data_IF_552600268038
#
_entry.id   IF_552600268038
#
_cell.length_a   1.000
_cell.length_b   1.000
_cell.length_c   1.000
_cell.angle_alpha   90.00
_cell.angle_beta   90.00
_cell.angle_gamma   90.00
#
_symmetry.space_group_name_H-M   'P 1'
#
loop_
_entity.id
_entity.type
_entity.pdbx_description
1 polymer ?
#
# COMPACT_ATOMS: atom_id res chain seq x y z
N UNK A 1 -0.85 3.70 5.50
CA UNK A 1 0.51 3.19 6.07
C UNK A 1 -0.15 1.49 6.72
N UNK A 2 -1.07 1.07 7.18
CA UNK A 2 -1.69 -0.32 7.52
C UNK A 2 -1.94 -0.95 5.64
N UNK A 3 -1.95 -0.14 4.83
CA UNK A 3 -1.79 -0.57 3.48
C UNK A 3 -1.08 -0.84 2.99
N UNK A 4 0.54 -0.20 3.38
CA UNK A 4 1.55 -0.64 2.88
C UNK A 4 2.22 -1.46 3.96
N UNK A 5 1.74 -2.00 4.84
CA UNK A 5 2.43 -2.54 5.87
C UNK A 5 1.67 -4.35 5.58
N UNK A 6 0.62 -3.96 5.33
CA UNK A 6 -0.34 -5.52 5.19
C UNK A 6 0.36 -6.58 4.09
N UNK A 7 1.15 -6.24 3.33
CA UNK A 7 1.64 -6.73 2.25
C UNK A 7 2.81 -7.66 3.04
N UNK A 8 3.82 -7.08 3.29
CA UNK A 8 4.89 -7.72 3.82
C UNK A 8 4.37 -8.40 5.26
N UNK A 9 3.40 -8.54 5.98
CA UNK A 9 2.84 -8.66 7.51
C UNK A 9 2.69 -9.81 7.09
N UNK A 10 1.43 -9.89 5.93
CA UNK A 10 0.40 -11.35 6.17
C UNK A 10 0.10 -11.98 4.51
N UNK A 11 1.47 -11.44 3.41
CA UNK A 11 1.14 -11.83 2.59
C UNK A 11 1.83 -13.80 2.25
N UNK A 12 2.59 -13.80 3.35
CA UNK A 12 2.74 -15.66 3.83
C UNK A 12 1.87 -16.25 4.24
N UNK A 13 1.07 -15.77 5.66
CA UNK A 13 -0.15 -16.32 5.93
C UNK A 13 -1.23 -16.50 4.86
N UNK A 14 -1.36 -15.50 4.16
CA UNK A 14 -2.66 -15.16 3.28
C UNK A 14 -2.37 -16.14 2.08
N UNK A 15 -1.03 -16.08 1.28
CA UNK A 15 -0.84 -17.23 0.63
C UNK A 15 -0.93 -18.70 0.56
N UNK A 16 -0.71 -19.23 1.91
CA UNK A 16 -1.03 -20.45 2.54
C UNK A 16 -2.34 -20.66 2.68
N UNK A 17 -2.75 -19.57 3.52
CA UNK A 17 -4.25 -19.92 3.58
C UNK A 17 -5.80 -20.15 2.75
N UNK A 18 -5.07 -19.56 1.19
CA UNK A 18 -5.90 -19.42 0.11
C UNK A 18 -4.91 -20.79 -0.99
N UNK A 19 -3.88 -21.37 -0.51
CA UNK A 19 -3.48 -22.52 -1.05
C UNK A 19 -2.80 -21.85 -2.51
N UNK A 20 -2.61 -20.10 -2.69
CA UNK A 20 -2.29 -19.89 -4.26
C UNK A 20 -1.03 -20.38 -4.64
N UNK A 21 -0.14 -20.74 -3.56
CA UNK A 21 1.66 -20.36 -3.64
C UNK A 21 1.88 -21.54 -2.85
N UNK A 22 3.25 -22.25 -3.74
CA UNK A 22 4.10 -22.72 -2.64
C UNK A 22 4.83 -22.46 -2.33
N UNK A 23 4.93 -23.06 -0.36
CA UNK A 23 5.46 -22.12 0.20
C UNK A 23 7.17 -21.84 -0.02
N UNK A 24 7.84 -22.58 -0.91
CA UNK A 24 8.77 -22.11 -1.64
C UNK A 24 9.17 -21.04 -2.48
N UNK A 25 8.03 -20.74 -3.22
CA UNK A 25 7.97 -19.79 -3.86
C UNK A 25 7.03 -18.18 -3.34
N UNK A 26 7.09 -18.02 -1.64
CA UNK A 26 6.41 -17.11 -1.36
C UNK A 26 7.63 -16.16 -1.34
N UNK A 27 8.71 -16.59 -0.42
CA UNK A 27 9.87 -15.81 -0.34
C UNK A 27 10.37 -15.37 -1.54
N UNK A 28 10.18 -15.64 -3.21
CA UNK A 28 10.82 -15.62 -4.53
C UNK A 28 9.52 -14.45 -4.50
N UNK A 29 8.35 -14.68 -4.71
CA UNK A 29 7.33 -13.21 -4.69
C UNK A 29 7.54 -12.25 -4.11
N UNK A 30 8.04 -12.36 -2.80
CA UNK A 30 8.12 -11.10 -2.38
C UNK A 30 9.59 -10.34 -2.39
N UNK A 31 10.47 -11.12 -2.57
CA UNK A 31 11.46 -10.30 -3.20
C UNK A 31 11.29 -9.47 -4.58
N UNK A 32 10.89 -10.11 -5.17
CA UNK A 32 10.08 -9.57 -6.86
C UNK A 32 9.37 -8.55 -6.28
N UNK A 33 8.49 -8.52 -5.27
CA UNK A 33 7.61 -7.25 -5.21
C UNK A 33 8.56 -6.10 -4.48
N UNK A 34 9.80 -6.70 -3.93
CA UNK A 34 10.62 -5.42 -3.57
C UNK A 34 11.22 -4.55 -4.66
N UNK A 35 12.10 -5.71 -5.85
CA UNK A 35 12.26 -5.23 -7.06
C UNK A 35 11.71 -4.47 -7.76
N UNK A 36 10.14 -4.76 -7.71
CA UNK A 36 9.29 -3.87 -8.55
C UNK A 36 8.94 -2.28 -7.53
N UNK A 37 9.07 -2.69 -6.27
CA UNK A 37 8.90 -1.59 -5.31
C UNK A 37 9.94 -0.19 -5.87
N UNK A 38 11.43 -1.21 -5.91
CA UNK A 38 12.68 0.27 -6.37
C UNK A 38 12.23 0.49 -7.75
N UNK A 39 11.83 -0.30 -8.70
CA UNK A 39 11.54 0.31 -9.88
C UNK A 39 10.15 1.52 -10.08
N UNK A 40 9.06 1.37 -9.17
CA UNK A 40 7.90 2.39 -8.96
C UNK A 40 9.12 3.50 -8.25
N UNK A 41 9.92 3.28 -7.27
CA UNK A 41 10.70 4.72 -6.89
C UNK A 41 11.24 5.31 -7.94
N UNK A 42 12.03 4.87 -8.74
CA UNK A 42 12.59 4.97 -9.56
C UNK A 42 11.70 5.98 -10.29
N UNK A 43 10.85 5.04 -11.02
CA UNK A 43 9.99 5.57 -12.41
C UNK A 43 9.05 6.71 -11.53
N UNK A 44 8.82 6.92 -10.56
CA UNK A 44 7.91 8.17 -8.82
C UNK A 44 8.56 9.71 -9.79
N UNK A 45 9.92 10.15 -9.85
CA UNK A 45 9.56 11.18 -10.75
C UNK A 45 9.39 11.49 -11.98
N UNK A 46 9.28 10.64 -12.80
CA UNK A 46 9.14 10.84 -13.91
C UNK A 46 7.52 10.87 -14.15
N UNK A 47 6.63 9.83 -13.01
CA UNK A 47 4.93 9.74 -13.07
C UNK A 47 4.53 11.53 -12.01
N UNK A 48 5.24 11.77 -11.44
CA UNK A 48 4.77 13.06 -10.50
C UNK A 48 4.89 14.55 -11.94
N UNK A 49 5.60 14.11 -12.85
CA UNK A 49 6.22 15.10 -13.59
C UNK A 49 4.83 15.29 -14.65
N UNK A 50 4.67 13.61 -15.29
CA UNK A 50 3.26 13.39 -16.17
C UNK A 50 2.01 13.80 -15.66
N UNK A 51 1.61 13.32 -14.34
CA UNK A 51 0.15 13.22 -13.61
C UNK A 51 0.06 14.03 -13.03
N UNK A 52 1.42 15.22 -12.50
CA UNK A 52 1.33 16.22 -11.52
C UNK A 52 0.48 16.00 -10.72
N UNK A 53 -0.62 16.57 -10.15
CA UNK A 53 -1.49 16.53 -9.31
C UNK A 53 -1.99 14.90 -8.98
N UNK A 54 -2.39 14.37 -9.68
CA UNK A 54 -3.07 13.26 -10.04
C UNK A 54 -2.21 11.96 -9.79
N UNK A 55 -0.48 12.16 -9.14
CA UNK A 55 -0.12 10.96 -8.50
C UNK A 55 -0.19 10.64 -7.28
N UNK A 56 -1.26 11.60 -6.70
CA UNK A 56 -1.59 11.08 -5.44
C UNK A 56 -2.40 9.89 -5.63
N UNK A 57 -3.03 9.76 -6.44
CA UNK A 57 -4.11 8.64 -6.48
C UNK A 57 -3.63 7.24 -6.78
N UNK A 58 -2.24 6.99 -7.77
CA UNK A 58 -1.66 6.45 -8.60
C UNK A 58 -1.24 5.00 -7.43
N UNK A 59 -0.66 5.22 -6.15
CA UNK A 59 -0.33 4.69 -5.38
C UNK A 59 -1.81 3.48 -4.30
N UNK A 60 -2.36 4.25 -3.94
CA UNK A 60 -3.62 4.08 -3.61
C UNK A 60 -4.46 2.97 -4.61
N UNK A 61 -4.66 3.48 -6.06
CA UNK A 61 -5.43 2.69 -7.40
C UNK A 61 -4.52 1.45 -7.40
N UNK A 62 -3.16 1.62 -7.22
CA UNK A 62 -2.25 0.02 -7.30
C UNK A 62 -2.33 -0.82 -6.37
N UNK A 63 -2.76 -0.03 -5.42
CA UNK A 63 -2.98 -1.07 -4.15
C UNK A 63 -4.40 -2.03 -4.06
N UNK A 64 -5.83 -0.67 -4.31
CA UNK A 64 -6.55 -1.84 -4.59
C UNK A 64 -6.74 -2.93 -5.43
N UNK A 65 -6.42 -2.29 -6.37
CA UNK A 65 -5.86 -3.28 -7.69
C UNK A 65 -5.26 -4.88 -7.78
N UNK A 66 -4.15 -4.38 -6.60
CA UNK A 66 -2.78 -5.15 -6.51
C UNK A 66 -3.82 -6.31 -5.33
N UNK A 67 -4.63 -5.78 -4.02
CA UNK A 67 -5.51 -6.81 -3.36
C UNK A 67 -6.28 -7.46 -4.25
N UNK A 68 -6.94 -6.68 -4.55
CA UNK A 68 -8.46 -7.38 -5.11
C UNK A 68 -7.75 -8.52 -6.51
N UNK A 69 -6.26 -8.65 -7.33
CA UNK A 69 -5.66 -9.57 -7.57
C UNK A 69 -5.23 -11.14 -6.83
N UNK A 70 -4.86 -10.32 -5.58
CA UNK A 70 -4.13 -11.42 -4.46
C UNK A 70 -5.45 -11.95 -3.95
N UNK A 71 -6.68 -11.52 -3.84
CA UNK A 71 -8.16 -12.00 -2.89
C UNK A 71 -8.67 -12.72 -4.16
N UNK A 72 -8.70 -12.26 -5.22
CA UNK A 72 -9.93 -13.02 -6.51
C UNK A 72 -9.24 -13.65 -7.30
N UNK A 73 -7.94 -13.89 -7.60
CA UNK A 73 -7.19 -14.79 -8.51
C UNK A 73 -6.64 -16.22 -7.78
N UNK A 74 -6.80 -16.57 -8.31
CA UNK A 74 -6.16 -18.07 -6.97
C UNK A 74 -4.70 -18.95 -8.11
N UNK A 75 -4.80 -17.77 -9.46
CA UNK A 75 -3.47 -18.13 -10.45
C UNK A 75 -2.14 -17.63 -9.78
N UNK A 76 -0.95 -18.34 -9.63
CA UNK A 76 0.31 -17.69 -10.14
C UNK A 76 0.59 -16.47 -10.95
N UNK A 77 -0.06 -16.68 -11.74
CA UNK A 77 -0.06 -15.35 -12.24
C UNK A 77 -0.49 -13.95 -12.05
N UNK A 78 -1.98 -14.30 -11.17
CA UNK A 78 -2.48 -13.22 -11.11
C UNK A 78 -2.21 -12.78 -9.45
N UNK A 79 -1.69 -13.86 -8.75
CA UNK A 79 -0.74 -13.42 -7.25
C UNK A 79 0.96 -12.70 -7.96
N UNK A 80 1.50 -13.00 -8.45
CA UNK A 80 2.56 -12.37 -9.16
C UNK A 80 2.23 -10.68 -10.02
N UNK A 81 1.00 -10.46 -10.17
CA UNK A 81 0.61 -9.18 -11.05
C UNK A 81 0.38 -8.75 -9.82
N UNK A 82 -0.51 -9.22 -8.49
CA UNK A 82 -1.15 -8.86 -7.64
C UNK A 82 0.20 -8.06 -7.01
N UNK A 83 1.15 -8.85 -6.47
CA UNK A 83 2.59 -8.93 -5.61
C UNK A 83 2.78 -7.64 -6.44
N UNK A 84 3.19 -7.58 -7.87
CA UNK A 84 3.88 -6.17 -8.88
C UNK A 84 3.57 -4.88 -8.28
N UNK A 85 2.20 -5.12 -8.34
CA UNK A 85 0.88 -3.78 -8.53
C UNK A 85 1.79 -3.15 -6.69
N UNK A 86 1.58 -4.16 -5.40
CA UNK A 86 1.82 -3.53 -4.47
C UNK A 86 3.32 -2.91 -4.47
N UNK A 87 4.07 -3.78 -4.72
CA UNK A 87 5.89 -3.29 -4.72
C UNK A 87 5.84 -2.22 -4.66
N UNK A 88 5.49 -1.70 -6.72
CA UNK A 88 5.66 -0.56 -7.25
C UNK A 88 4.02 0.43 -6.37
N UNK A 89 3.85 -0.12 -5.81
CA UNK A 89 2.31 1.07 -5.30
C UNK A 89 3.48 1.89 -3.94
N UNK A 90 4.24 0.90 -3.32
CA UNK A 90 5.28 1.15 -1.95
C UNK A 90 6.03 1.82 -2.60
N UNK A 91 6.96 1.41 -3.82
CA UNK A 91 8.07 2.33 -4.22
C UNK A 91 7.44 3.89 -5.13
N UNK A 92 6.04 4.24 -5.40
CA UNK A 92 5.79 5.29 -5.64
C UNK A 92 5.10 5.88 -4.49
N UNK A 93 4.04 5.05 -3.55
CA UNK A 93 3.66 6.00 -2.44
C UNK A 93 4.85 6.75 -1.64
N UNK A 94 5.82 5.57 -1.03
CA UNK A 94 6.71 6.17 -0.38
C UNK A 94 7.48 7.97 -0.33
N UNK A 95 8.38 7.78 -1.55
CA UNK A 95 8.51 9.32 -2.27
C UNK A 95 7.41 10.11 -2.13
N UNK A 96 6.11 9.94 -2.74
CA UNK A 96 5.39 10.96 -2.50
C UNK A 96 5.04 11.29 -1.24
N UNK A 97 4.98 10.57 -0.20
CA UNK A 97 4.45 11.14 1.10
C UNK A 97 5.72 11.82 1.71
N UNK A 98 6.86 11.43 1.58
CA UNK A 98 8.11 12.12 2.17
C UNK A 98 8.51 13.49 1.15
N UNK A 99 7.91 13.90 0.08
CA UNK A 99 8.24 15.25 -0.90
C UNK A 99 7.10 15.84 -0.75
N UNK A 100 6.04 15.46 -0.35
CA UNK A 100 4.54 16.13 -0.14
C UNK A 100 5.07 16.61 1.79
N UNK A 101 5.18 15.90 2.27
CA UNK A 101 5.75 16.22 3.57
C UNK A 101 6.63 17.39 3.82
N UNK A 102 7.67 17.36 3.18
CA UNK A 102 9.21 18.20 3.68
C UNK A 102 8.34 19.42 2.59
N UNK A 103 8.05 19.26 1.58
CA UNK A 103 7.25 20.60 0.59
C UNK A 103 6.55 21.50 1.57
N UNK A 104 5.70 21.11 2.23
CA UNK A 104 4.37 21.73 3.39
C UNK A 104 5.18 21.91 4.56
N UNK A 105 6.63 21.54 5.30
CA UNK A 105 6.93 21.65 6.08
C UNK A 105 8.05 22.94 6.32
N UNK A 106 8.16 23.27 5.09
CA UNK A 106 9.26 24.58 4.55
C UNK A 106 10.36 24.16 4.68
N UNK A 107 11.65 24.92 4.50
CA UNK A 107 13.22 24.69 4.65
C UNK A 107 13.44 24.03 6.01
N UNK A 108 13.16 24.59 6.97
CA UNK A 108 13.91 24.65 8.29
C UNK A 108 13.09 23.40 9.19
N UNK A 109 11.88 23.34 8.80
CA UNK A 109 10.92 21.77 9.34
C UNK A 109 11.20 20.32 8.89
N UNK A 110 12.05 20.27 7.57
CA UNK A 110 12.09 19.48 6.78
C UNK A 110 13.29 18.38 7.77
N UNK A 111 14.26 18.87 8.66
CA UNK A 111 14.82 18.17 9.23
C UNK A 111 13.93 16.97 10.69
N UNK A 112 12.80 17.94 10.86
CA UNK A 112 12.63 17.15 11.90
C UNK A 112 10.85 16.05 11.26
N UNK A 113 10.61 17.00 10.16
CA UNK A 113 9.62 16.18 9.52
C UNK A 113 10.05 14.39 9.10
N UNK A 114 11.08 15.00 8.08
CA UNK A 114 11.58 13.16 7.88
C UNK A 114 11.65 12.21 9.05
N UNK A 115 12.27 12.42 10.15
CA UNK A 115 12.23 11.29 11.24
C UNK A 115 11.17 11.14 11.57
N UNK A 116 10.71 11.95 12.01
CA UNK A 116 8.94 11.92 12.48
C UNK A 116 8.13 11.43 11.55
N UNK A 117 8.48 11.32 10.12
CA UNK A 117 7.69 10.60 9.33
C UNK A 117 8.18 8.78 9.66
N UNK A 118 9.73 8.47 9.86
CA UNK A 118 10.19 7.46 9.79
C UNK A 118 9.73 6.67 10.90
N UNK A 119 9.54 7.26 12.00
CA UNK A 119 9.05 6.87 13.35
C UNK A 119 7.87 6.74 12.93
N UNK A 120 6.71 7.64 13.00
CA UNK A 120 5.46 7.00 12.17
C UNK A 120 5.32 5.30 11.87
N UNK A 121 6.06 5.32 10.67
CA UNK A 121 6.34 4.34 9.38
C UNK A 121 6.96 2.88 10.10
N UNK A 122 7.34 2.97 11.18
CA UNK A 122 7.97 1.70 12.04
C UNK A 122 6.74 1.33 13.25
N UNK A 123 6.02 2.40 13.93
CA UNK A 123 4.73 2.09 14.73
C UNK A 123 4.06 1.73 13.88
N UNK A 124 3.62 2.19 12.76
CA UNK A 124 2.66 1.10 12.25
C UNK A 124 3.26 -0.20 11.29
N UNK A 125 4.24 0.01 11.11
CA UNK A 125 4.54 -1.43 10.61
C UNK A 125 4.43 -2.53 11.75
N UNK A 126 4.96 -1.94 13.24
CA UNK A 126 4.66 -3.11 13.99
C UNK A 126 3.07 -2.83 14.76
N UNK A 127 1.86 -1.72 14.78
CA UNK A 127 0.91 -2.33 14.95
C UNK A 127 -0.10 -2.78 13.46
N UNK A 128 0.25 -2.24 12.73
CA UNK A 128 -0.60 -3.56 11.04
C UNK A 128 -0.73 -4.71 11.70
N UNK A 129 -0.09 -5.93 12.29
CA UNK A 129 -0.85 -6.97 12.23
C UNK A 129 -2.18 -6.94 13.46
N UNK A 130 -1.91 -6.39 14.53
CA UNK A 130 -2.48 -5.98 15.11
C UNK A 130 -4.56 -5.38 14.87
N UNK A 131 -4.32 -3.85 13.58
CA UNK A 131 -5.02 -3.56 13.24
C UNK A 131 -6.05 -4.27 12.61
N UNK A 132 -4.85 -4.98 11.82
CA UNK A 132 -5.66 -5.91 10.52
C UNK A 132 -6.37 -7.16 11.32
N UNK A 133 -6.09 -7.84 12.52
CA UNK A 133 -6.67 -8.86 12.98
C UNK A 133 -8.01 -8.13 13.55
N UNK A 134 -7.80 -6.92 14.27
CA UNK A 134 -9.03 -6.15 14.89
C UNK A 134 -10.28 -5.71 13.52
N UNK A 135 -9.98 -4.87 12.49
CA UNK A 135 -10.79 -5.13 11.51
C UNK A 135 -11.18 -6.28 11.11
N UNK A 136 -10.49 -7.84 11.00
CA UNK A 136 -11.15 -8.73 10.45
C UNK A 136 -12.06 -9.49 11.35
N UNK A 137 -11.58 -9.28 12.71
CA UNK A 137 -13.15 -9.35 13.79
C UNK A 137 -14.30 -8.45 13.45
N UNK A 138 -14.18 -7.58 13.37
CA UNK A 138 -15.27 -6.58 13.02
C UNK A 138 -15.90 -6.99 11.16
N UNK A 139 -15.05 -7.35 10.61
CA UNK A 139 -15.50 -7.57 9.33
C UNK A 139 -16.38 -8.82 9.29
N UNK A 140 -15.55 -9.45 10.20
CA UNK A 140 -16.39 -11.37 9.95
C UNK A 140 -17.46 -11.71 10.88
N UNK A 141 -17.84 -10.26 11.38
CA UNK A 141 -19.62 -10.34 11.82
C UNK A 141 -20.35 -9.87 10.68
N UNK A 142 -19.55 -9.56 9.56
CA UNK A 142 -21.16 -9.29 8.21
C UNK A 142 -20.44 -10.44 7.38
N UNK A 143 -19.46 -10.49 7.30
CA UNK A 143 -18.50 -11.32 5.99
C UNK A 143 -17.92 -12.91 6.07
N UNK A 144 -18.65 -13.38 5.21
CA UNK A 144 -17.63 -14.73 5.56
C UNK A 144 -16.38 -14.90 5.16
N UNK A 145 -15.45 -15.65 5.96
CA UNK A 145 -14.10 -16.07 5.67
C UNK A 145 -13.21 -14.55 4.95
N UNK A 146 -13.51 -13.78 5.89
CA UNK A 146 -12.68 -12.40 5.98
C UNK A 146 -11.01 -12.85 6.31
N UNK A 147 -10.01 -12.46 5.24
CA UNK A 147 -8.78 -11.83 5.22
C UNK A 147 -8.39 -10.63 5.23
N UNK A 148 -7.02 -10.74 5.46
CA UNK A 148 -6.43 -9.42 5.77
C UNK A 148 -6.19 -8.85 4.34
N UNK A 149 -6.91 -9.26 3.38
CA UNK A 149 -7.11 -8.31 1.89
C UNK A 149 -7.95 -7.91 2.00
N UNK A 150 -8.97 -8.30 2.21
CA UNK A 150 -10.39 -7.87 2.33
C UNK A 150 -10.27 -6.46 3.06
N UNK A 151 -9.52 -7.10 4.59
CA UNK A 151 -9.03 -5.12 5.17
C UNK A 151 -8.22 -4.02 4.29
N UNK A 152 -7.43 -4.94 3.68
CA UNK A 152 -6.70 -3.83 2.67
C UNK A 152 -7.41 -3.13 1.77
N UNK A 153 -8.40 -4.32 0.65
CA UNK A 153 -9.15 -3.89 0.09
C UNK A 153 -9.98 -2.32 0.29
N UNK A 154 -10.78 -2.84 1.39
CA UNK A 154 -11.30 -1.67 2.14
C UNK A 154 -10.80 -0.33 2.14
N UNK A 155 -9.58 -0.51 2.82
CA UNK A 155 -8.93 0.60 3.33
C UNK A 155 -8.15 1.33 2.41
N UNK A 156 -8.00 0.55 1.07
CA UNK A 156 -7.34 1.54 -0.56
C UNK A 156 -8.53 1.70 -1.18
N UNK A 157 -9.74 1.19 -1.14
CA UNK A 157 -10.63 1.84 -1.69
C UNK A 157 -11.02 3.30 -0.89
N UNK A 158 -11.08 3.60 0.53
CA UNK A 158 -11.62 4.81 1.18
C UNK A 158 -10.37 5.50 0.81
N UNK A 159 -9.41 5.06 1.15
CA UNK A 159 -7.96 6.16 0.45
C UNK A 159 -7.34 6.64 -0.89
N UNK A 160 -8.60 5.93 -1.99
CA UNK A 160 -8.50 5.96 -3.21
C UNK A 160 -9.42 7.34 -3.12
N UNK A 161 -10.75 6.78 -2.82
CA UNK A 161 -12.14 8.06 -2.34
C UNK A 161 -11.43 9.18 -1.71
N UNK A 162 -10.72 9.56 -0.76
CA UNK A 162 -10.62 10.19 -0.17
C UNK A 162 -9.06 11.00 -1.08
N UNK A 163 -8.55 10.36 -1.87
CA UNK A 163 -7.61 11.25 -2.58
C UNK A 163 -8.39 11.88 -3.35
N UNK A 164 -9.21 11.46 -4.16
CA UNK A 164 -9.94 11.91 -5.21
C UNK A 164 -10.85 12.96 -4.65
N UNK A 165 -11.96 12.45 -3.70
CA UNK A 165 -13.04 13.39 -3.43
C UNK A 165 -12.03 14.74 -2.54
N UNK A 166 -11.46 14.69 -1.64
CA UNK A 166 -10.88 15.77 -0.68
C UNK A 166 -10.39 16.33 -0.73
N UNK A 167 -8.69 15.81 -1.83
CA UNK A 167 -7.38 16.29 -1.77
C UNK A 167 -7.76 17.62 -2.68
N UNK A 168 -8.72 17.44 -3.72
CA UNK A 168 -9.23 18.41 -4.58
C UNK A 168 -9.94 19.36 -4.18
N UNK A 169 -10.20 20.14 -3.22
CA UNK A 169 -10.68 21.27 -2.65
C UNK A 169 -9.89 22.31 -2.55
N UNK A 170 -9.41 23.19 -3.72
CA UNK A 170 -8.85 24.18 -3.55
C UNK A 170 -8.92 24.74 -2.38
N UNK A 171 -7.50 25.66 -1.50
CA UNK A 171 -8.05 26.25 -0.39
C UNK A 171 -8.70 27.54 -0.76
N UNK A 172 -10.12 27.90 -0.28
CA UNK A 172 -10.53 29.14 -0.14
C UNK A 172 -9.34 30.32 -0.26
N UNK A 173 -9.32 31.07 -1.31
CA UNK A 173 -8.36 31.84 -1.35
C UNK A 173 -8.68 32.94 -0.14
#
# INVERSE_FOLDING_TARGET
MVIFFNYPANFAMESSRLGTVSKAAIPVIMALGDVFGFLGGLAYPKLKKGLGRNTKVVAPLMFLVGYLLLRFQSTMPGTLLGSFLIGAANGIGVPYFISTASAKAGRNAATTVIPALSVALYIAQFTTPAIVTVCEKILGSVIANVTSYHVAILLSLLFTLWCVLVVDRKPAK
#
